data_IF_319710582153
#
_entry.id   IF_319710582153
#
_cell.length_a   1.000
_cell.length_b   1.000
_cell.length_c   1.000
_cell.angle_alpha   90.00
_cell.angle_beta   90.00
_cell.angle_gamma   90.00
#
_symmetry.space_group_name_H-M   'P 1'
#
loop_
_entity.id
_entity.type
_entity.pdbx_description
1 polymer ?
#
# COMPACT_ATOMS: atom_id res chain seq x y z
N UNK A 1 -5.96 -10.70 16.61
CA UNK A 1 -4.46 -10.13 16.11
C UNK A 1 -3.88 -11.17 16.20
N UNK A 2 -3.04 -11.65 14.67
CA UNK A 2 -2.65 -12.48 15.11
C UNK A 2 -0.48 -12.32 15.29
N UNK A 3 0.14 -13.51 15.84
CA UNK A 3 1.24 -13.11 16.48
C UNK A 3 2.09 -13.34 15.25
N UNK A 4 1.38 -13.64 13.99
CA UNK A 4 2.31 -13.51 12.74
C UNK A 4 1.12 -12.19 11.84
N UNK A 5 1.50 -11.19 11.19
CA UNK A 5 0.57 -10.04 10.59
C UNK A 5 0.27 -10.71 9.18
N UNK A 6 -0.93 -10.50 8.49
CA UNK A 6 -0.70 -11.18 7.27
C UNK A 6 -0.08 -9.57 6.54
N UNK A 7 0.25 -8.70 6.52
CA UNK A 7 0.77 -7.70 6.17
C UNK A 7 2.53 -7.97 5.92
N UNK A 8 2.70 -8.12 4.50
CA UNK A 8 4.32 -8.78 4.39
C UNK A 8 5.60 -7.68 4.43
N UNK A 9 4.85 -6.69 4.96
CA UNK A 9 5.97 -5.88 5.06
C UNK A 9 6.03 -4.97 6.60
N UNK A 10 5.64 -5.87 7.14
CA UNK A 10 6.37 -5.73 9.04
C UNK A 10 6.21 -6.87 9.53
N UNK A 11 6.48 -7.11 10.62
CA UNK A 11 6.41 -8.03 11.72
C UNK A 11 5.54 -8.12 12.44
N UNK A 12 5.24 -7.14 12.84
CA UNK A 12 3.29 -7.20 13.94
C UNK A 12 2.67 -5.88 13.30
N UNK A 13 1.62 -5.93 13.37
CA UNK A 13 0.29 -4.60 13.12
C UNK A 13 -0.26 -4.12 14.95
N UNK A 14 -0.39 -3.13 14.95
CA UNK A 14 -1.27 -2.44 16.34
C UNK A 14 -1.94 -1.73 15.48
N UNK A 15 -3.61 -1.91 16.34
CA UNK A 15 -4.64 -0.94 15.65
C UNK A 15 -4.50 -0.40 17.24
N UNK A 16 -4.36 1.19 17.39
CA UNK A 16 -4.64 1.63 18.68
C UNK A 16 -6.02 2.45 18.78
N UNK A 17 -6.73 2.22 17.66
CA UNK A 17 -8.18 2.22 17.76
C UNK A 17 -8.47 2.16 15.61
N UNK A 18 -9.75 2.02 15.81
CA UNK A 18 -10.06 1.69 14.54
C UNK A 18 -11.20 2.72 14.25
N UNK A 19 -11.43 2.50 12.68
CA UNK A 19 -12.17 3.89 11.78
C UNK A 19 -11.66 4.95 11.26
N UNK A 20 -11.60 5.17 10.12
CA UNK A 20 -11.30 6.78 9.82
C UNK A 20 -12.07 7.31 8.67
N UNK A 21 -12.53 8.90 8.31
CA UNK A 21 -13.09 9.28 7.38
C UNK A 21 -12.58 9.27 6.11
N UNK A 22 -13.08 8.61 4.93
CA UNK A 22 -12.36 8.66 3.37
C UNK A 22 -11.96 9.79 3.05
N UNK A 23 -11.05 10.39 2.31
CA UNK A 23 -10.31 11.33 2.01
C UNK A 23 -10.25 11.17 0.64
N UNK A 24 -9.88 10.37 -0.14
CA UNK A 24 -9.42 10.14 -1.76
C UNK A 24 -9.64 8.95 -2.04
N UNK A 25 -9.98 8.84 -3.57
CA UNK A 25 -9.70 7.77 -4.50
C UNK A 25 -9.93 6.09 -3.86
N UNK A 26 -8.96 6.33 -3.27
CA UNK A 26 -8.07 4.66 -2.71
C UNK A 26 -9.06 4.26 -1.27
N UNK A 27 -9.68 4.92 -0.84
CA UNK A 27 -10.88 4.90 0.15
C UNK A 27 -11.51 4.37 -0.06
N UNK A 28 -12.52 4.18 -1.88
CA UNK A 28 -13.84 3.53 -2.16
C UNK A 28 -13.92 1.85 -1.72
N UNK A 29 -12.99 1.23 -1.68
CA UNK A 29 -13.08 -0.18 -1.77
C UNK A 29 -12.18 -0.70 -0.60
N UNK A 30 -12.29 0.27 0.53
CA UNK A 30 -11.33 0.02 1.79
C UNK A 30 -11.76 -1.25 2.35
N UNK A 31 -10.70 -2.12 2.41
CA UNK A 31 -10.49 -3.54 2.85
C UNK A 31 -10.80 -3.52 4.51
N UNK A 32 -10.72 -2.34 5.29
CA UNK A 32 -10.55 -2.12 6.54
C UNK A 32 -12.42 -1.77 7.17
N UNK A 33 -12.46 -0.98 6.17
CA UNK A 33 -14.52 -0.80 6.11
C UNK A 33 -15.06 -1.86 5.95
N UNK A 34 -14.57 -2.89 4.99
CA UNK A 34 -15.32 -4.24 4.67
C UNK A 34 -15.43 -4.86 5.93
N UNK A 35 -14.12 -5.33 6.45
CA UNK A 35 -13.95 -6.06 7.49
C UNK A 35 -14.53 -5.34 8.39
N UNK A 36 -14.64 -4.25 9.03
CA UNK A 36 -14.96 -3.87 10.45
C UNK A 36 -16.00 -3.51 10.52
N UNK A 37 -16.71 -2.63 9.31
CA UNK A 37 -18.41 -2.36 9.43
C UNK A 37 -19.43 -3.38 8.79
N UNK A 38 -18.21 -3.79 7.80
CA UNK A 38 -19.59 -4.94 6.94
C UNK A 38 -19.58 -6.36 7.23
N UNK A 39 -18.18 -6.79 7.88
CA UNK A 39 -18.46 -8.17 7.84
C UNK A 39 -18.43 -8.49 9.41
N UNK A 40 -17.89 -7.96 10.18
CA UNK A 40 -17.96 -7.64 11.20
C UNK A 40 -18.66 -6.96 12.70
N UNK A 41 -18.95 -5.53 12.00
CA UNK A 41 -19.95 -4.38 12.32
C UNK A 41 -19.58 -4.48 14.01
N UNK A 42 -18.12 -4.06 13.96
CA UNK A 42 -17.03 -3.58 14.90
C UNK A 42 -17.32 -2.34 15.25
N UNK A 43 -17.57 -1.04 14.29
CA UNK A 43 -16.88 -0.56 13.89
C UNK A 43 -17.55 0.82 12.78
N UNK A 44 -17.45 2.06 12.50
CA UNK A 44 -18.17 2.35 11.46
C UNK A 44 -17.03 3.67 10.38
N UNK A 45 -17.49 3.83 9.50
CA UNK A 45 -16.17 5.02 8.35
C UNK A 45 -16.78 5.76 8.29
N UNK A 46 -16.31 7.12 7.93
CA UNK A 46 -16.72 8.22 7.71
C UNK A 46 -17.26 9.51 8.98
N UNK A 47 -18.34 9.86 9.10
CA UNK A 47 -18.49 10.78 10.42
C UNK A 47 -18.99 9.95 11.79
N UNK A 48 -18.94 8.97 11.60
CA UNK A 48 -19.09 8.08 13.05
C UNK A 48 -17.97 8.30 14.23
N UNK A 49 -18.41 7.71 15.26
CA UNK A 49 -16.79 7.60 16.27
C UNK A 49 -16.15 6.84 15.99
N UNK A 50 -14.73 6.93 16.24
CA UNK A 50 -13.70 5.59 16.61
C UNK A 50 -14.18 4.81 17.84
N UNK A 51 -13.55 3.41 17.50
CA UNK A 51 -13.20 2.61 18.48
C UNK A 51 -11.66 2.58 19.05
N UNK A 52 -12.18 2.88 20.28
CA UNK A 52 -10.23 2.64 20.68
C UNK A 52 -10.22 1.15 21.11
N UNK A 53 -8.35 0.05 20.93
CA UNK A 53 -8.83 -0.76 21.53
C UNK A 53 -8.51 -1.06 22.64
N UNK A 54 -9.25 -2.37 23.26
CA UNK A 54 -8.85 -2.78 24.22
C UNK A 54 -7.59 -2.61 24.88
N UNK A 55 -6.94 -2.68 26.52
CA UNK A 55 -5.88 -2.51 27.17
C UNK A 55 -5.01 -3.70 26.45
N UNK A 56 -5.67 -5.02 26.42
CA UNK A 56 -4.79 -6.21 26.11
C UNK A 56 -4.15 -5.85 24.77
N UNK A 57 -4.29 -5.28 23.56
CA UNK A 57 -3.91 -4.49 22.41
C UNK A 57 -2.97 -4.00 22.82
N UNK A 58 -2.80 -3.23 23.33
CA UNK A 58 -1.97 -1.70 23.96
C UNK A 58 -0.73 -2.66 24.32
N UNK A 59 -1.07 -3.49 25.30
CA UNK A 59 -0.22 -3.93 26.17
C UNK A 59 0.71 -5.58 25.39
N UNK A 60 0.52 -5.34 24.54
CA UNK A 60 1.13 -6.43 23.12
C UNK A 60 2.51 -5.97 22.83
N UNK A 61 2.18 -5.03 22.60
CA UNK A 61 3.68 -3.78 21.92
C UNK A 61 4.93 -4.63 23.08
N UNK A 62 4.61 -4.03 24.16
CA UNK A 62 5.74 -3.75 25.55
C UNK A 62 5.92 -5.39 25.48
N UNK A 63 4.82 -6.38 25.01
CA UNK A 63 5.58 -7.79 24.76
C UNK A 63 6.47 -8.13 23.89
N UNK A 64 6.26 -8.13 22.87
CA UNK A 64 6.58 -7.49 21.22
C UNK A 64 7.82 -7.05 21.69
N UNK A 65 8.30 -5.95 22.02
CA UNK A 65 9.67 -4.91 22.56
C UNK A 65 10.67 -5.62 23.14
N UNK A 66 9.82 -6.47 24.50
CA UNK A 66 10.73 -7.74 25.52
C UNK A 66 11.45 -8.79 24.29
N UNK A 67 10.15 -9.61 23.82
CA UNK A 67 10.87 -10.23 23.07
C UNK A 67 11.83 -10.20 21.96
N UNK A 68 11.85 -8.71 21.10
CA UNK A 68 12.60 -8.27 20.06
C UNK A 68 14.09 -8.13 21.30
N UNK A 69 14.20 -7.06 22.05
CA UNK A 69 15.52 -7.34 22.72
C UNK A 69 15.77 -8.15 23.50
N UNK A 70 15.01 -9.71 23.92
CA UNK A 70 15.70 -10.89 24.16
C UNK A 70 16.27 -11.46 22.75
N UNK A 71 15.58 -11.47 22.13
CA UNK A 71 16.41 -12.15 20.88
C UNK A 71 17.93 -11.35 19.92
N UNK A 72 17.77 -10.12 20.51
CA UNK A 72 18.63 -8.99 19.89
C UNK A 72 18.83 -8.59 18.70
N UNK A 73 17.42 -8.31 18.20
CA UNK A 73 16.59 -7.95 17.08
C UNK A 73 15.59 -7.07 17.17
N UNK A 74 15.90 -5.77 16.26
CA UNK A 74 14.70 -4.65 15.73
C UNK A 74 13.64 -5.28 14.95
N UNK A 75 12.22 -5.03 15.64
CA UNK A 75 10.95 -5.46 14.88
C UNK A 75 9.98 -4.21 14.60
N UNK A 76 9.43 -4.62 12.91
CA UNK A 76 8.78 -3.60 12.78
C UNK A 76 7.14 -3.36 13.35
N UNK A 77 6.45 -2.70 12.93
CA UNK A 77 5.06 -2.49 13.94
C UNK A 77 4.44 -1.82 12.72
N UNK A 78 3.73 -2.01 12.18
CA UNK A 78 2.71 -1.30 11.30
C UNK A 78 1.06 -1.17 12.60
N UNK A 79 1.41 0.42 12.20
CA UNK A 79 0.62 1.08 13.16
C UNK A 79 -0.92 1.63 12.32
N UNK A 80 -1.98 1.34 13.27
CA UNK A 80 -3.45 1.75 13.00
C UNK A 80 -3.47 0.63 11.15
N UNK A 81 -3.41 -0.19 10.87
CA UNK A 81 -3.88 -1.07 9.47
C UNK A 81 -5.38 -0.79 9.56
N UNK A 82 -6.24 -0.69 10.61
CA UNK A 82 -7.81 -0.02 10.62
C UNK A 82 -8.37 1.13 10.58
N UNK A 83 -7.55 2.01 10.52
CA UNK A 83 -7.38 3.72 10.97
C UNK A 83 -6.33 4.53 10.43
N UNK A 84 -6.69 5.52 10.54
CA UNK A 84 -5.45 6.57 10.13
C UNK A 84 -4.76 7.34 11.55
N UNK A 85 -3.89 7.55 11.74
CA UNK A 85 -3.00 7.76 12.74
C UNK A 85 -3.38 9.52 12.79
N UNK A 86 -3.42 10.05 11.79
CA UNK A 86 -3.29 11.55 11.52
C UNK A 86 -4.62 12.23 11.05
N UNK A 87 -5.51 11.74 11.26
CA UNK A 87 -6.72 12.15 11.54
C UNK A 87 -7.13 12.88 12.60
N UNK A 88 -7.65 14.28 11.80
CA UNK A 88 -8.04 15.40 12.80
C UNK A 88 -9.33 15.17 13.36
N UNK A 89 -9.73 14.85 14.25
CA UNK A 89 -10.60 14.73 15.53
C UNK A 89 -10.14 14.63 16.97
N UNK A 90 -11.03 15.66 17.92
CA UNK A 90 -11.20 16.43 19.09
C UNK A 90 -11.38 14.65 20.01
N UNK A 91 -11.59 13.57 19.76
CA UNK A 91 -11.71 12.12 20.69
C UNK A 91 -10.26 11.30 19.86
N UNK A 92 -9.75 11.66 19.12
CA UNK A 92 -8.04 11.05 18.81
C UNK A 92 -7.12 12.23 19.66
N UNK A 93 -7.28 13.02 20.11
CA UNK A 93 -6.34 13.98 21.08
C UNK A 93 -5.78 13.40 21.69
N UNK A 94 -6.06 12.41 22.70
CA UNK A 94 -5.40 11.81 24.16
C UNK A 94 -5.00 10.50 23.62
N UNK A 95 -5.79 9.64 22.85
CA UNK A 95 -5.28 8.48 22.05
C UNK A 95 -4.40 8.49 21.33
N UNK A 96 -3.90 9.72 20.80
CA UNK A 96 -3.03 9.80 19.37
C UNK A 96 -1.69 10.32 20.69
N UNK A 97 -1.88 11.02 21.82
CA UNK A 97 -0.65 11.36 22.71
C UNK A 97 -0.66 9.79 23.68
N UNK A 98 -1.28 9.52 24.26
CA UNK A 98 -0.94 7.96 24.39
C UNK A 98 -0.18 7.03 24.07
N UNK A 99 -0.55 7.14 22.61
CA UNK A 99 0.35 6.01 21.49
C UNK A 99 1.70 6.37 21.54
N UNK A 100 1.86 8.09 21.19
CA UNK A 100 3.32 8.14 21.10
C UNK A 100 4.04 8.37 22.54
N UNK A 101 3.24 8.72 23.59
CA UNK A 101 4.14 8.90 24.95
C UNK A 101 4.35 7.31 25.25
N UNK A 102 3.16 6.74 25.64
CA UNK A 102 3.07 5.27 26.37
C UNK A 102 3.59 3.96 25.88
N UNK A 103 3.47 4.54 24.59
CA UNK A 103 3.88 3.07 23.26
C UNK A 103 5.24 3.16 22.53
N UNK A 104 5.12 4.31 21.61
CA UNK A 104 6.18 4.75 20.81
C UNK A 104 7.70 5.05 21.33
N UNK A 105 7.74 5.50 22.36
CA UNK A 105 9.05 6.37 23.44
C UNK A 105 9.20 5.44 24.30
N UNK A 106 8.87 4.69 24.33
CA UNK A 106 8.83 3.56 25.51
C UNK A 106 9.33 1.88 24.91
N UNK A 107 9.35 1.90 23.48
CA UNK A 107 9.35 0.79 23.14
C UNK A 107 10.68 0.98 22.20
N UNK A 108 12.26 0.69 22.89
CA UNK A 108 13.27 1.13 21.82
C UNK A 108 13.80 -0.43 20.62
N UNK A 109 13.10 -1.46 20.79
CA UNK A 109 13.35 -2.55 20.29
C UNK A 109 12.42 -2.64 18.71
N UNK A 110 11.51 -1.92 19.00
CA UNK A 110 10.67 -2.04 17.97
C UNK A 110 10.32 -0.90 16.97
N UNK A 111 10.15 -0.64 15.70
CA UNK A 111 10.31 0.52 14.62
C UNK A 111 8.86 0.39 14.12
N UNK A 112 8.14 1.84 14.33
CA UNK A 112 6.95 2.09 14.19
C UNK A 112 6.50 2.63 12.94
N UNK A 113 5.76 1.60 11.58
CA UNK A 113 5.68 2.38 10.85
C UNK A 113 4.47 3.02 10.70
N UNK A 114 4.14 4.49 10.65
CA UNK A 114 2.83 5.15 10.40
C UNK A 114 2.92 5.58 9.25
N UNK A 115 1.96 4.79 8.64
CA UNK A 115 1.05 5.36 7.14
C UNK A 115 -0.20 6.49 7.27
N UNK A 116 -0.51 7.35 6.29
CA UNK A 116 -1.30 8.01 5.97
C UNK A 116 -1.86 8.65 4.89
N UNK A 117 -2.89 9.02 5.00
CA UNK A 117 -3.53 9.68 3.77
C UNK A 117 -3.69 10.95 3.97
N UNK A 118 -3.23 11.47 4.94
CA UNK A 118 -3.38 12.96 5.34
C UNK A 118 -1.88 13.79 6.16
N UNK A 119 -0.72 13.36 5.07
CA UNK A 119 0.64 14.09 5.78
C UNK A 119 0.49 15.66 6.36
N UNK A 120 -0.28 16.03 5.56
CA UNK A 120 -0.25 17.64 5.93
C UNK A 120 -1.16 17.84 7.39
N UNK A 121 -1.51 16.93 8.00
CA UNK A 121 -1.68 16.80 9.67
C UNK A 121 -0.65 16.18 10.68
N UNK A 122 0.39 16.02 9.80
CA UNK A 122 1.37 15.57 10.52
C UNK A 122 2.23 16.37 11.93
N UNK A 123 2.33 17.65 10.98
CA UNK A 123 3.56 18.68 11.64
C UNK A 123 2.38 19.32 12.55
N UNK A 124 1.07 19.26 12.56
CA UNK A 124 0.19 19.95 13.53
C UNK A 124 -0.36 19.15 15.25
N UNK A 125 -0.67 17.77 14.48
CA UNK A 125 -0.83 16.62 15.65
C UNK A 125 0.50 15.80 15.51
N UNK A 126 1.88 15.57 15.65
CA UNK A 126 2.72 15.57 16.19
C UNK A 126 2.39 15.91 17.73
N UNK A 127 3.25 14.94 18.52
CA UNK A 127 2.24 15.14 20.11
C UNK A 127 3.62 16.35 20.52
N UNK A 128 4.68 16.64 20.25
CA UNK A 128 5.54 17.77 20.42
C UNK A 128 6.69 18.31 19.35
N UNK A 129 7.66 18.45 19.28
CA UNK A 129 8.63 18.64 18.06
C UNK A 129 9.58 17.50 18.09
N UNK A 130 9.79 16.91 19.07
CA UNK A 130 10.82 15.72 19.07
C UNK A 130 11.23 14.89 18.11
N UNK A 131 12.45 14.40 17.48
CA UNK A 131 12.44 14.21 16.47
C UNK A 131 12.10 12.34 17.10
N UNK A 132 11.86 11.04 16.48
CA UNK A 132 11.70 9.78 17.14
C UNK A 132 12.59 9.29 15.92
N UNK A 133 13.85 8.35 16.38
CA UNK A 133 14.53 7.46 15.77
C UNK A 133 14.19 6.01 15.40
N UNK A 134 12.71 5.65 15.96
CA UNK A 134 12.00 4.80 15.93
C UNK A 134 10.86 4.52 15.34
N UNK A 135 10.72 5.73 14.26
CA UNK A 135 9.67 5.83 13.52
C UNK A 135 9.65 5.78 12.41
N UNK A 136 8.91 5.28 11.38
CA UNK A 136 9.18 5.83 10.08
C UNK A 136 7.39 6.33 9.92
N UNK A 137 7.83 7.48 8.57
CA UNK A 137 6.78 7.80 8.18
C UNK A 137 6.39 7.79 7.18
N UNK A 138 5.31 7.13 6.22
CA UNK A 138 4.37 6.59 5.19
C UNK A 138 3.62 7.73 4.77
N UNK A 139 3.28 7.93 3.56
CA UNK A 139 2.23 8.82 3.18
C UNK A 139 1.56 7.86 1.76
N UNK A 140 -0.07 7.48 1.85
CA UNK A 140 -0.08 6.44 0.92
C UNK A 140 0.04 7.04 -0.56
N UNK A 141 0.68 7.02 -1.57
CA UNK A 141 -0.02 7.35 -3.46
C UNK A 141 -0.49 6.73 -4.01
N UNK A 142 -1.98 7.02 -4.31
CA UNK A 142 -3.05 6.13 -5.55
C UNK A 142 -2.74 6.41 -7.23
N UNK A 143 -2.14 7.59 -6.97
CA UNK A 143 -2.47 8.26 -7.63
C UNK A 143 -1.50 9.71 -8.32
N UNK A 144 -1.78 10.74 -9.46
CA UNK A 144 -0.77 11.80 -9.44
C UNK A 144 -1.01 12.60 -8.69
N UNK A 145 -2.50 12.89 -8.76
CA UNK A 145 -3.37 13.91 -7.83
C UNK A 145 -2.87 13.88 -6.58
N UNK A 146 -2.23 13.00 -5.91
CA UNK A 146 -2.52 12.56 -4.26
C UNK A 146 -0.59 12.50 -4.64
N UNK A 147 0.07 12.16 -5.18
CA UNK A 147 1.22 12.35 -5.43
C UNK A 147 1.66 13.62 -5.44
N UNK A 148 0.91 14.51 -6.27
CA UNK A 148 1.21 16.07 -6.13
C UNK A 148 0.87 16.84 -4.79
N UNK A 149 -0.12 16.38 -4.41
CA UNK A 149 -0.32 17.10 -3.01
C UNK A 149 0.29 16.50 -1.38
N UNK A 150 0.56 15.20 -1.82
CA UNK A 150 0.96 14.75 -0.22
C UNK A 150 2.30 14.14 -0.43
N UNK A 151 3.14 14.63 -1.47
CA UNK A 151 4.47 14.55 -1.50
C UNK A 151 5.33 15.91 -0.78
N UNK A 152 4.63 17.14 -0.92
CA UNK A 152 5.06 18.30 -0.47
C UNK A 152 4.93 18.23 0.93
N UNK A 153 3.73 17.73 1.46
CA UNK A 153 3.33 17.69 3.12
C UNK A 153 4.43 16.61 3.92
N UNK A 154 4.70 15.21 3.01
CA UNK A 154 5.99 14.22 3.23
C UNK A 154 6.86 14.90 3.83
N UNK A 155 7.89 15.59 2.90
CA UNK A 155 8.76 16.53 3.31
C UNK A 155 9.18 17.46 4.38
N UNK A 156 7.92 17.69 5.13
CA UNK A 156 8.31 18.81 6.13
C UNK A 156 8.23 18.01 7.41
N UNK A 157 8.10 16.93 6.90
CA UNK A 157 8.20 15.96 8.19
C UNK A 157 9.65 14.87 8.25
N UNK A 158 10.30 15.35 7.49
CA UNK A 158 12.01 15.06 7.70
C UNK A 158 12.57 14.87 9.08
N UNK A 159 12.52 16.27 9.72
CA UNK A 159 13.27 16.30 10.53
C UNK A 159 12.78 15.41 11.82
N UNK A 160 11.20 14.63 11.61
CA UNK A 160 10.46 13.93 12.47
C UNK A 160 11.16 12.57 12.69
N UNK A 161 11.54 11.95 11.57
CA UNK A 161 11.70 10.60 11.66
C UNK A 161 12.96 10.16 10.77
N UNK A 162 13.84 9.42 11.06
CA UNK A 162 14.84 8.76 9.75
C UNK A 162 14.48 8.21 8.64
N UNK A 163 13.81 7.57 8.59
CA UNK A 163 12.79 7.12 7.43
C UNK A 163 11.60 7.25 7.10
N UNK A 164 11.20 7.64 5.25
CA UNK A 164 10.06 8.19 5.15
C UNK A 164 9.73 7.29 3.40
N UNK A 165 8.66 7.05 3.87
CA UNK A 165 8.60 5.88 2.79
C UNK A 165 6.99 5.99 1.69
N UNK A 166 6.79 5.56 0.63
CA UNK A 166 5.67 5.83 -0.03
C UNK A 166 4.47 4.01 0.03
N UNK A 167 3.54 3.92 0.34
CA UNK A 167 2.39 2.99 -0.01
C UNK A 167 1.95 3.39 -1.16
N UNK A 168 2.24 2.75 -2.44
CA UNK A 168 1.01 2.76 -3.44
C UNK A 168 0.08 1.63 -3.76
N UNK A 169 -0.59 1.79 -2.54
CA UNK A 169 -1.67 0.66 -2.66
C UNK A 169 -3.08 1.30 -2.21
N UNK A 170 -4.39 1.06 -2.92
CA UNK A 170 -4.07 0.33 -4.03
C UNK A 170 -3.40 1.90 -5.31
N UNK A 171 -2.62 0.85 -6.19
CA UNK A 171 -1.80 1.80 -7.25
C UNK A 171 -3.25 2.29 -8.37
N UNK A 172 -3.97 2.61 -8.25
CA UNK A 172 -4.68 3.74 -9.57
C UNK A 172 -5.00 4.28 -10.47
N UNK A 173 -3.33 4.77 -11.04
CA UNK A 173 -2.68 4.84 -11.98
C UNK A 173 -1.32 4.92 -12.18
N UNK A 174 -0.65 5.44 -13.07
CA UNK A 174 0.54 5.49 -13.52
C UNK A 174 1.19 6.82 -12.50
N UNK A 175 1.96 6.33 -11.56
CA UNK A 175 2.69 7.77 -10.97
C UNK A 175 4.03 7.15 -10.94
N UNK A 176 4.83 8.54 -11.74
CA UNK A 176 6.50 8.30 -11.76
C UNK A 176 6.86 8.83 -10.09
N UNK A 177 8.11 8.32 -9.78
CA UNK A 177 8.45 8.79 -8.47
C UNK A 177 9.77 9.82 -8.70
N UNK A 178 10.11 9.62 -10.14
CA UNK A 178 10.77 10.47 -10.63
C UNK A 178 10.58 11.66 -10.45
N UNK A 179 10.33 12.39 -9.19
CA UNK A 179 9.58 13.59 -8.89
C UNK A 179 9.92 15.14 -9.63
N UNK A 180 10.82 14.56 -10.94
CA UNK A 180 10.61 15.85 -11.98
C UNK A 180 9.09 16.14 -12.49
N UNK A 181 8.89 17.16 -12.21
CA UNK A 181 7.43 17.89 -12.56
C UNK A 181 6.18 17.63 -11.97
N UNK A 182 6.56 17.05 -10.47
CA UNK A 182 5.34 16.63 -9.50
C UNK A 182 5.17 17.59 -8.05
N UNK A 183 7.01 17.89 -7.89
CA UNK A 183 7.38 18.80 -6.89
C UNK A 183 8.14 20.39 -7.31
N UNK A 184 7.61 21.37 -7.21
CA UNK A 184 8.10 22.70 -7.71
C UNK A 184 9.09 23.07 -7.40
N UNK A 185 10.11 23.78 -8.30
CA UNK A 185 11.15 24.03 -7.93
C UNK A 185 11.50 24.98 -6.78
N UNK A 186 10.79 25.46 -5.93
CA UNK A 186 11.34 26.49 -4.98
C UNK A 186 10.97 25.65 -3.70
N UNK A 187 10.45 24.57 -4.05
CA UNK A 187 10.13 23.35 -2.65
C UNK A 187 12.24 22.12 -2.76
N UNK A 188 12.37 22.19 -4.07
CA UNK A 188 13.29 21.69 -4.71
C UNK A 188 14.65 22.62 -4.06
N UNK A 189 14.42 24.02 -3.56
CA UNK A 189 16.13 24.82 -3.61
C UNK A 189 17.19 24.51 -3.05
N UNK A 190 16.38 23.28 -1.76
CA UNK A 190 17.56 23.07 -0.57
C UNK A 190 17.86 21.44 -1.02
N UNK A 191 17.76 20.75 -2.13
CA UNK A 191 17.91 19.37 -2.25
C UNK A 191 18.45 19.18 -4.03
N UNK A 192 19.61 18.16 -4.04
CA UNK A 192 20.33 17.57 -4.48
C UNK A 192 19.83 16.60 -5.89
N UNK A 193 19.31 15.66 -5.39
CA UNK A 193 18.38 14.74 -6.67
C UNK A 193 17.25 14.05 -5.37
N UNK A 194 16.29 14.09 -6.52
CA UNK A 194 15.15 13.26 -5.64
C UNK A 194 14.80 12.21 -5.38
N UNK A 195 15.68 11.37 -5.66
CA UNK A 195 15.77 9.81 -5.05
C UNK A 195 16.72 9.17 -3.39
N UNK A 196 17.05 10.67 -3.33
CA UNK A 196 17.39 10.88 -2.34
C UNK A 196 16.75 11.34 -1.13
N UNK A 197 15.09 11.51 -1.21
CA UNK A 197 14.15 11.82 -0.23
C UNK A 197 12.87 10.99 0.40
N UNK A 198 13.27 9.43 -0.29
CA UNK A 198 12.35 8.91 -0.12
C UNK A 198 13.26 7.14 0.15
N UNK A 199 13.39 6.90 1.36
CA UNK A 199 13.95 5.27 1.64
C UNK A 199 13.10 4.35 0.96
N UNK A 200 12.05 4.51 0.88
CA UNK A 200 11.28 2.80 0.51
C UNK A 200 9.92 2.80 -0.09
N UNK A 201 9.80 2.22 -1.03
CA UNK A 201 8.38 1.95 -2.16
C UNK A 201 7.67 0.61 -2.21
N UNK A 202 6.42 0.57 -1.68
CA UNK A 202 5.76 -0.38 -1.18
C UNK A 202 4.52 -0.25 -2.55
N UNK A 203 4.49 -1.18 -3.03
CA UNK A 203 3.64 -1.10 -4.34
C UNK A 203 2.43 -2.27 -4.32
N UNK A 204 1.09 -2.11 -4.90
CA UNK A 204 0.39 -3.11 -4.97
C UNK A 204 -0.87 -2.97 -4.81
N UNK A 205 -1.99 -4.09 -5.96
CA UNK A 205 -3.29 -3.60 -6.51
C UNK A 205 -4.05 -3.82 -5.63
N UNK A 206 -5.51 -3.56 -6.16
CA UNK A 206 -6.53 -3.21 -5.15
C UNK A 206 -7.22 -4.85 -4.56
N UNK A 207 -7.47 -5.24 -3.65
CA UNK A 207 -8.12 -6.18 -3.34
C UNK A 207 -9.40 -6.40 -2.51
N UNK A 208 -10.44 -6.96 -2.93
CA UNK A 208 -12.31 -7.37 -2.83
C UNK A 208 -12.53 -7.61 -4.01
N UNK A 209 -13.90 -7.62 -4.00
CA UNK A 209 -14.60 -8.04 -4.77
C UNK A 209 -15.17 -6.91 -5.92
N UNK A 210 -15.02 -5.49 -5.30
CA UNK A 210 -15.20 -4.34 -6.15
C UNK A 210 -13.80 -3.38 -6.38
N UNK A 211 -12.39 -4.43 -6.38
CA UNK A 211 -11.05 -4.26 -6.85
C UNK A 211 -10.92 -3.66 -8.04
N UNK A 212 -10.34 -2.42 -8.04
CA UNK A 212 -10.29 -1.73 -9.38
C UNK A 212 -8.58 -2.57 -10.00
N UNK A 213 -8.14 -2.61 -11.36
CA UNK A 213 -7.21 -3.48 -11.96
C UNK A 213 -5.86 -2.50 -11.38
N UNK A 214 -4.65 -2.70 -11.61
CA UNK A 214 -3.68 -2.23 -11.37
C UNK A 214 -2.80 -2.88 -12.74
N UNK A 215 -2.69 -1.78 -13.78
CA UNK A 215 -2.02 -2.05 -14.93
C UNK A 215 -0.44 -2.71 -14.46
N UNK A 216 -0.08 -3.38 -15.02
CA UNK A 216 1.37 -4.27 -14.42
C UNK A 216 2.62 -3.21 -15.40
N UNK A 217 2.60 -2.40 -16.30
CA UNK A 217 3.40 -1.35 -16.66
C UNK A 217 3.65 -0.52 -15.84
N UNK A 218 2.70 -0.33 -14.92
CA UNK A 218 2.80 1.04 -13.72
C UNK A 218 3.80 0.58 -12.98
N UNK A 219 3.59 -0.79 -12.18
CA UNK A 219 4.47 -1.46 -11.48
C UNK A 219 5.80 -1.29 -11.70
N UNK A 220 5.93 -2.10 -12.48
CA UNK A 220 7.03 -1.96 -13.66
C UNK A 220 8.19 -0.82 -13.67
N UNK A 221 7.31 0.41 -14.15
CA UNK A 221 7.83 1.51 -14.47
C UNK A 221 8.77 1.91 -12.68
N UNK A 222 7.49 1.98 -11.14
CA UNK A 222 8.05 2.36 -10.40
C UNK A 222 8.96 1.25 -9.91
N UNK A 223 9.04 -0.12 -10.02
CA UNK A 223 10.57 -0.71 -9.86
C UNK A 223 12.03 -0.68 -10.93
N UNK A 224 11.71 -0.26 -11.81
CA UNK A 224 12.26 0.60 -12.85
C UNK A 224 13.04 1.57 -11.62
N UNK A 225 12.43 2.69 -11.82
CA UNK A 225 12.70 4.16 -11.27
C UNK A 225 13.57 3.79 -9.82
N UNK A 226 12.82 3.11 -9.39
CA UNK A 226 13.26 2.74 -7.50
C UNK A 226 14.73 2.10 -7.71
N UNK A 227 15.01 1.13 -9.03
CA UNK A 227 16.22 0.37 -9.05
C UNK A 227 17.18 1.52 -9.74
N UNK A 228 16.85 1.98 -10.79
CA UNK A 228 17.91 3.18 -10.96
C UNK A 228 18.59 4.37 -10.02
N UNK A 229 17.19 4.60 -9.16
CA UNK A 229 17.09 5.29 -8.09
C UNK A 229 18.23 4.91 -6.73
N UNK A 230 18.62 3.54 -6.71
CA UNK A 230 18.88 2.39 -5.43
C UNK A 230 17.75 3.00 -4.32
N UNK A 231 16.43 2.96 -4.19
CA UNK A 231 15.55 2.84 -3.43
C UNK A 231 15.33 1.77 -2.97
N UNK A 232 15.00 1.25 -2.23
CA UNK A 232 14.12 -0.26 -1.62
C UNK A 232 13.10 -0.51 -2.29
N UNK A 233 12.34 -1.68 -2.93
CA UNK A 233 11.75 -1.48 -3.74
C UNK A 233 10.84 -2.99 -2.92
N UNK A 234 9.44 -2.61 -2.23
CA UNK A 234 8.44 -3.73 -1.94
C UNK A 234 7.71 -4.08 -2.58
N UNK A 235 7.21 -4.87 -3.80
CA UNK A 235 6.39 -5.43 -4.31
C UNK A 235 5.40 -6.79 -3.40
N UNK A 236 3.85 -5.93 -2.92
CA UNK A 236 3.22 -6.53 -1.76
C UNK A 236 2.75 -7.31 -2.52
N UNK A 237 1.34 -7.01 -3.82
CA UNK A 237 0.18 -8.45 -4.57
C UNK A 237 -0.01 -7.60 -5.11
N UNK A 238 -0.68 -8.27 -5.76
CA UNK A 238 -1.33 -7.82 -7.57
C UNK A 238 -3.05 -7.92 -6.73
N UNK A 239 -2.97 -7.85 -6.04
CA UNK A 239 -5.01 -8.39 -5.07
C UNK A 239 -5.55 -9.28 -5.92
N UNK A 240 -7.02 -8.21 -6.46
CA UNK A 240 -7.82 -9.22 -7.49
C UNK A 240 -7.59 -9.27 -8.94
N UNK A 241 -6.76 -8.95 -9.15
CA UNK A 241 -6.89 -8.83 -10.95
C UNK A 241 -5.15 -9.31 -11.12
N UNK A 242 -5.07 -10.41 -11.60
CA UNK A 242 -3.62 -11.45 -11.73
C UNK A 242 -3.46 -11.31 -13.37
N UNK A 243 -2.41 -10.73 -13.60
CA UNK A 243 -1.95 -10.48 -15.03
C UNK A 243 -1.54 -11.69 -15.68
N UNK A 244 -1.87 -11.66 -16.90
CA UNK A 244 -1.60 -13.14 -17.95
C UNK A 244 -1.44 -12.49 -19.24
N UNK A 245 -0.23 -13.11 -19.70
CA UNK A 245 0.62 -13.06 -21.21
C UNK A 245 -0.62 -13.56 -21.61
N UNK A 246 -1.07 -12.62 -23.48
CA UNK A 246 -1.68 -13.49 -24.54
C UNK A 246 -1.12 -13.44 -25.66
N UNK A 247 -0.76 -14.85 -25.66
CA UNK A 247 -0.23 -15.65 -27.01
C UNK A 247 -1.27 -15.71 -28.21
N UNK A 248 0.06 -15.58 -29.26
CA UNK A 248 -1.03 -16.68 -30.29
C UNK A 248 -1.02 -17.76 -30.80
N UNK A 249 -2.40 -18.67 -30.40
CA UNK A 249 -2.48 -20.11 -30.78
C UNK A 249 -3.18 -19.97 -31.62
N UNK A 250 -3.20 -20.91 -32.95
CA UNK A 250 -3.94 -21.39 -33.52
C UNK A 250 -5.18 -21.91 -33.74
N UNK A 251 -5.08 -22.75 -32.60
CA UNK A 251 -5.91 -23.66 -31.80
C UNK A 251 -7.30 -23.29 -31.45
N UNK A 252 -7.23 -21.67 -31.00
CA UNK A 252 -8.07 -20.91 -30.83
C UNK A 252 -9.14 -20.04 -31.27
N UNK A 253 -10.23 -19.56 -31.24
CA UNK A 253 -10.97 -18.34 -31.96
C UNK A 253 -10.00 -17.10 -31.66
N UNK A 254 -10.06 -16.40 -32.67
CA UNK A 254 -9.07 -15.67 -33.79
C UNK A 254 -7.59 -15.78 -33.48
N UNK A 255 -6.90 -17.21 -33.02
CA UNK A 255 -5.78 -17.15 -32.73
C UNK A 255 -5.26 -16.52 -31.84
N UNK A 256 -5.75 -16.62 -30.35
CA UNK A 256 -5.27 -15.86 -29.07
C UNK A 256 -5.67 -16.51 -28.28
N UNK A 257 -4.69 -16.92 -27.42
CA UNK A 257 -5.13 -17.80 -26.09
C UNK A 257 -4.45 -16.88 -24.79
N UNK A 258 -4.31 -17.57 -23.46
CA UNK A 258 -3.80 -16.95 -22.29
C UNK A 258 -4.28 -18.17 -21.49
N UNK A 259 -2.98 -18.56 -20.52
CA UNK A 259 -3.50 -19.16 -19.00
C UNK A 259 -4.11 -18.64 -18.13
N UNK A 260 -4.94 -19.22 -17.93
CA UNK A 260 -6.15 -18.54 -17.14
C UNK A 260 -5.32 -18.77 -15.36
N UNK A 261 -5.34 -17.93 -14.42
CA UNK A 261 -4.81 -17.84 -13.16
C UNK A 261 -5.28 -19.41 -12.21
N UNK A 262 -6.76 -19.73 -12.81
CA UNK A 262 -6.85 -20.69 -11.70
C UNK A 262 -6.87 -21.77 -12.62
N UNK A 263 -6.34 -22.14 -13.67
CA UNK A 263 -6.04 -23.40 -15.01
C UNK A 263 -6.74 -23.43 -15.68
N UNK A 264 -5.89 -23.94 -16.99
CA UNK A 264 -6.77 -24.57 -17.89
C UNK A 264 -6.23 -22.89 -19.18
N UNK A 265 -6.54 -23.07 -20.49
CA UNK A 265 -6.31 -22.07 -21.09
C UNK A 265 -7.14 -21.65 -22.15
N UNK A 266 -7.54 -20.43 -22.21
CA UNK A 266 -8.79 -19.31 -22.73
C UNK A 266 -8.31 -18.99 -23.48
N UNK A 267 -9.85 -18.84 -24.52
CA UNK A 267 -9.46 -17.77 -25.87
C UNK A 267 -9.45 -16.25 -25.59
N UNK A 268 -8.93 -15.79 -25.85
CA UNK A 268 -8.91 -13.79 -26.05
C UNK A 268 -9.82 -13.55 -26.66
N UNK A 269 -10.91 -13.48 -26.31
CA UNK A 269 -12.43 -13.03 -26.83
C UNK A 269 -13.22 -12.19 -25.90
N UNK A 270 -14.03 -11.77 -26.19
CA UNK A 270 -15.65 -11.35 -25.50
C UNK A 270 -16.41 -11.26 -26.50
N UNK A 271 -17.92 -10.97 -25.57
CA UNK A 271 -19.01 -10.77 -26.01
C UNK A 271 -19.44 -9.19 -26.41
N UNK A 272 -19.42 -9.06 -27.57
CA UNK A 272 -19.33 -7.35 -27.84
C UNK A 272 -20.94 -7.13 -28.14
N UNK A 273 -21.73 -6.12 -28.10
CA UNK A 273 -22.92 -5.77 -29.18
C UNK A 273 -22.67 -4.96 -29.67
N UNK A 274 -23.14 -5.47 -31.20
CA UNK A 274 -22.52 -4.91 -32.42
C UNK A 274 -24.33 -4.83 -33.19
N UNK A 275 -24.70 -4.17 -33.52
CA UNK A 275 -26.10 -4.01 -34.90
C UNK A 275 -27.29 -4.50 -33.49
N UNK A 276 -27.21 -4.61 -32.44
CA UNK A 276 -28.14 -4.98 -31.49
C UNK A 276 -28.04 -6.65 -31.07
N UNK A 277 -27.02 -7.15 -31.72
CA UNK A 277 -26.96 -8.69 -31.68
C UNK A 277 -25.54 -8.66 -30.74
N UNK A 278 -25.24 -9.73 -29.72
CA UNK A 278 -23.98 -10.49 -29.29
C UNK A 278 -23.61 -11.12 -30.03
N UNK A 279 -22.27 -10.76 -30.57
CA UNK A 279 -21.43 -11.85 -31.27
C UNK A 279 -20.12 -11.96 -29.99
N UNK A 280 -19.56 -13.13 -30.36
CA UNK A 280 -18.22 -13.25 -30.08
C UNK A 280 -16.83 -12.19 -30.62
N UNK A 281 -16.29 -11.25 -30.44
CA UNK A 281 -15.03 -10.65 -31.06
C UNK A 281 -14.02 -10.64 -30.14
N UNK A 282 -12.64 -10.56 -31.00
CA UNK A 282 -11.11 -10.64 -30.14
C UNK A 282 -11.49 -9.26 -28.99
N UNK A 283 -10.45 -9.53 -27.92
CA UNK A 283 -10.42 -8.54 -26.88
C UNK A 283 -9.25 -7.36 -27.61
N UNK A 284 -9.56 -6.05 -27.51
CA UNK A 284 -8.81 -5.07 -27.74
C UNK A 284 -8.07 -4.32 -26.63
N UNK A 285 -6.99 -3.25 -26.91
CA UNK A 285 -6.74 -2.97 -25.22
C UNK A 285 -8.12 -2.10 -24.88
N UNK A 286 -8.55 -1.77 -23.89
CA UNK A 286 -8.70 -1.27 -23.00
C UNK A 286 -10.66 -1.33 -23.07
N UNK A 287 -10.54 -2.98 -23.63
CA UNK A 287 -12.11 -3.69 -23.18
C UNK A 287 -11.95 -3.93 -21.62
N UNK A 288 -13.27 -3.62 -20.92
CA UNK A 288 -13.66 -4.79 -20.02
C UNK A 288 -14.74 -5.31 -19.84
N UNK A 289 -14.59 -6.70 -18.90
CA UNK A 289 -15.40 -7.25 -19.06
C UNK A 289 -15.43 -8.41 -17.60
N UNK A 290 -16.72 -9.20 -17.11
CA UNK A 290 -16.57 -9.60 -15.62
C UNK A 290 -15.69 -10.01 -15.20
N UNK A 291 -14.97 -10.99 -16.06
CA UNK A 291 -13.99 -11.73 -15.98
C UNK A 291 -12.20 -11.06 -16.09
N UNK A 292 -12.61 -9.65 -15.95
CA UNK A 292 -11.41 -8.96 -16.56
C UNK A 292 -11.05 -7.33 -17.25
N UNK A 293 -10.03 -7.13 -17.40
CA UNK A 293 -9.86 -5.96 -18.35
C UNK A 293 -8.18 -6.27 -19.66
N UNK A 294 -8.22 -5.99 -20.33
CA UNK A 294 -7.27 -5.62 -21.48
C UNK A 294 -6.59 -4.12 -21.23
N UNK A 295 -5.45 -4.33 -21.01
CA UNK A 295 -4.33 -3.24 -20.38
C UNK A 295 -3.37 -3.07 -21.65
N UNK A 296 -3.17 -4.01 -22.63
CA UNK A 296 -2.61 -3.81 -23.84
C UNK A 296 -2.94 -5.38 -24.90
N UNK A 297 -2.65 -5.17 -26.10
CA UNK A 297 -2.68 -6.50 -26.66
C UNK A 297 -2.52 -8.01 -26.39
N UNK A 298 -1.27 -7.95 -25.38
CA UNK A 298 -1.01 -8.73 -25.00
C UNK A 298 -0.71 -9.69 -23.42
N UNK A 299 -1.34 -8.50 -22.67
CA UNK A 299 -1.43 -8.24 -21.59
C UNK A 299 -3.03 -8.07 -20.72
N UNK A 300 -3.58 -9.15 -20.60
CA UNK A 300 -4.91 -8.96 -19.75
C UNK A 300 -4.88 -9.24 -18.18
N UNK A 301 -5.68 -8.32 -17.36
CA UNK A 301 -6.16 -8.49 -16.02
C UNK A 301 -7.06 -9.53 -15.43
N UNK A 302 -6.83 -10.50 -15.23
CA UNK A 302 -7.95 -11.35 -15.20
C UNK A 302 -8.08 -11.45 -13.69
N UNK A 303 -9.28 -11.28 -13.37
CA UNK A 303 -10.28 -11.07 -12.16
C UNK A 303 -10.02 -12.39 -10.92
N UNK A 304 -9.46 -12.60 -10.04
CA UNK A 304 -9.63 -13.70 -8.97
C UNK A 304 -9.93 -13.75 -7.67
N UNK A 305 -10.78 -13.89 -7.18
CA UNK A 305 -11.32 -14.04 -6.20
C UNK A 305 -10.52 -13.60 -4.95
N UNK A 306 -9.07 -14.40 -5.28
CA UNK A 306 -8.43 -14.48 -3.91
C UNK A 306 -6.78 -14.32 -4.81
N UNK A 307 -5.49 -13.83 -4.35
CA UNK A 307 -4.79 -14.24 -5.06
C UNK A 307 -4.14 -15.40 -4.60
N UNK A 308 -3.18 -16.20 -5.35
CA UNK A 308 -2.45 -17.29 -4.47
C UNK A 308 -1.18 -16.94 -3.49
N UNK A 309 -1.10 -17.59 -2.36
CA UNK A 309 0.07 -16.79 -1.60
C UNK A 309 1.51 -17.07 -2.09
N UNK A 310 1.94 -17.81 -3.07
CA UNK A 310 2.88 -17.67 -4.09
C UNK A 310 3.15 -17.09 -4.46
N UNK A 311 2.15 -16.19 -4.94
CA UNK A 311 2.40 -14.80 -5.89
C UNK A 311 2.51 -13.61 -5.11
N UNK A 312 2.60 -13.97 -3.76
CA UNK A 312 2.69 -12.65 -2.87
C UNK A 312 4.31 -12.04 -2.92
N UNK A 313 4.45 -10.89 -3.18
CA UNK A 313 5.98 -10.04 -3.55
C UNK A 313 6.88 -10.94 -5.03
N UNK A 314 5.81 -11.39 -5.67
CA UNK A 314 6.22 -11.74 -6.74
C UNK A 314 5.94 -10.73 -7.96
N UNK A 315 6.72 -10.29 -8.85
CA UNK A 315 6.63 -9.63 -9.42
C UNK A 315 7.71 -10.26 -10.76
N UNK A 316 7.23 -10.19 -12.00
CA UNK A 316 7.93 -10.73 -13.58
C UNK A 316 8.93 -12.15 -12.76
N UNK A 317 8.02 -12.93 -12.31
CA UNK A 317 8.96 -14.32 -11.45
C UNK A 317 10.01 -14.00 -11.07
N UNK A 318 10.07 -13.25 -10.55
CA UNK A 318 11.16 -12.22 -9.04
C UNK A 318 10.32 -11.60 -7.87
N UNK A 319 10.89 -12.43 -6.89
CA UNK A 319 10.26 -11.98 -5.42
C UNK A 319 11.43 -10.46 -4.89
N UNK A 320 10.20 -9.38 -4.77
CA UNK A 320 10.82 -8.05 -4.83
C UNK A 320 10.18 -7.51 -3.00
N UNK A 321 10.76 -7.72 -2.01
CA UNK A 321 10.58 -7.54 -0.70
C UNK A 321 11.76 -6.76 0.05
N UNK A 322 12.46 -5.93 -0.44
CA UNK A 322 13.39 -5.28 0.05
C UNK A 322 13.16 -4.30 1.30
N UNK A 323 13.71 -3.65 1.45
CA UNK A 323 13.48 -2.49 3.00
C UNK A 323 14.55 -2.13 3.18
N UNK A 324 14.57 -0.67 3.68
CA UNK A 324 15.92 0.23 4.57
C UNK A 324 16.39 -0.60 5.30
N UNK A 325 17.86 -0.23 5.44
CA UNK A 325 18.73 -1.10 6.47
C UNK A 325 18.07 -0.21 7.89
N UNK A 326 17.93 -0.37 8.96
CA UNK A 326 17.98 0.25 10.74
C UNK A 326 19.26 0.85 10.79
N UNK A 327 19.31 1.50 11.47
CA UNK A 327 20.69 1.47 12.30
C UNK A 327 21.27 0.44 12.97
N UNK A 328 20.42 -0.21 13.08
CA UNK A 328 20.62 -1.60 14.08
C UNK A 328 20.81 -2.82 13.17
N UNK A 329 20.76 -3.02 11.27
CA UNK A 329 21.24 -3.84 11.14
C UNK A 329 22.51 -3.23 10.36
N UNK A 330 23.27 -2.01 10.22
CA UNK A 330 24.72 -1.70 9.65
C UNK A 330 25.84 -1.62 10.53
N UNK A 331 25.79 -2.26 12.40
CA UNK A 331 25.99 -2.67 13.21
C UNK A 331 26.77 -3.96 13.35
N UNK A 332 26.36 -4.93 12.78
CA UNK A 332 26.37 -6.40 13.10
C UNK A 332 27.34 -6.71 12.13
#
# INVERSE_FOLDING_TARGET
>A
MGKVTGIEWCDHTFNAWIGCKEVSPGCANCYARTLMQDRLKRARWGDHERVRTVDSTWNQVFRWDREAAAAGVIRRVFVNSLSDVFEDRPELIAWRRDLFRDVIDRCRNLVFLLLTKRPYNIACLWPDESHRDNVWIGTTIENRQQATTRLPELTKTFPLAPIHFLSMEPLLERVTIGLQGIVSKDILAGYTNYSELIDWVIVGGESGDEARPMDPAWVRAIRDECAAAEVPFFFKQWGTYLPVTVEDDLGFSFGRAYNHPLGGRSAAIIRKQENGRQEWAPIEPGDRWNGGVAYNTNEFGIKVKKQPAELKCLLDGKTHHNWPATAADTAA
#
